data_IF_435541132385
#
_entry.id   IF_435541132385
#
_cell.length_a   1.000
_cell.length_b   1.000
_cell.length_c   1.000
_cell.angle_alpha   90.00
_cell.angle_beta   90.00
_cell.angle_gamma   90.00
#
_symmetry.space_group_name_H-M   'P 1'
#
loop_
_entity.id
_entity.type
_entity.pdbx_description
1 polymer ?
#
# COMPACT_ATOMS: atom_id res chain seq x y z
N UNK A 1 -27.58 -13.49 -19.03
CA UNK A 1 -26.29 -13.24 -18.20
C UNK A 1 -27.33 -11.69 -17.80
N UNK A 2 -27.06 -11.99 -16.10
CA UNK A 2 -27.17 -10.79 -15.62
C UNK A 2 -25.74 -10.09 -15.40
N UNK A 3 -25.98 -8.78 -15.41
CA UNK A 3 -24.41 -7.66 -14.83
C UNK A 3 -24.43 -8.21 -13.30
N UNK A 4 -23.17 -8.88 -13.97
CA UNK A 4 -22.55 -8.71 -12.31
C UNK A 4 -22.25 -7.17 -11.61
N UNK A 5 -23.46 -6.89 -10.31
CA UNK A 5 -23.55 -5.44 -10.24
C UNK A 5 -21.80 -5.40 -9.66
N UNK A 6 -20.68 -4.34 -9.78
CA UNK A 6 -20.12 -4.24 -9.11
C UNK A 6 -20.12 -3.82 -7.89
N UNK A 7 -19.37 -4.98 -7.42
CA UNK A 7 -19.71 -4.80 -5.77
C UNK A 7 -18.59 -3.94 -4.97
N UNK A 8 -19.32 -2.96 -4.19
CA UNK A 8 -19.10 -2.34 -3.55
C UNK A 8 -17.87 -3.29 -2.17
N UNK A 9 -16.41 -2.54 -2.45
CA UNK A 9 -15.29 -3.36 -1.69
C UNK A 9 -15.46 -3.95 -0.08
N UNK A 10 -15.27 -4.92 0.32
CA UNK A 10 -15.68 -4.77 1.68
C UNK A 10 -14.70 -4.38 2.75
N UNK A 11 -14.74 -2.46 2.95
CA UNK A 11 -13.83 -1.72 3.96
C UNK A 11 -13.14 -2.92 4.98
N UNK A 12 -14.10 -3.36 5.47
CA UNK A 12 -13.52 -4.15 6.93
C UNK A 12 -13.10 -5.18 6.62
N UNK A 13 -13.24 -6.04 5.83
CA UNK A 13 -12.29 -6.87 5.26
C UNK A 13 -10.80 -6.94 5.16
N UNK A 14 -11.08 -5.91 3.99
CA UNK A 14 -10.07 -5.38 3.56
C UNK A 14 -8.98 -4.35 4.37
N UNK A 15 -9.12 -3.69 5.65
CA UNK A 15 -8.43 -2.84 6.33
C UNK A 15 -8.27 -4.11 7.54
N UNK A 16 -9.15 -5.28 7.69
CA UNK A 16 -8.54 -6.50 8.54
C UNK A 16 -7.24 -7.26 8.29
N UNK A 17 -7.54 -7.46 7.29
CA UNK A 17 -6.37 -8.20 5.88
C UNK A 17 -5.03 -7.19 6.07
N UNK A 18 -5.00 -5.92 6.02
CA UNK A 18 -3.64 -4.88 6.35
C UNK A 18 -3.51 -5.06 7.57
N UNK A 19 -4.19 -4.92 8.59
CA UNK A 19 -3.98 -5.13 9.76
C UNK A 19 -3.08 -6.02 10.76
N UNK A 20 -3.38 -7.49 9.80
CA UNK A 20 -2.86 -8.66 9.76
C UNK A 20 -1.71 -8.63 9.31
N UNK A 21 -1.64 -8.06 8.37
CA UNK A 21 -0.35 -8.45 7.39
C UNK A 21 0.86 -7.33 7.56
N UNK A 22 0.25 -6.13 7.60
CA UNK A 22 1.23 -5.05 8.00
C UNK A 22 1.55 -4.63 9.38
N UNK A 23 1.01 -4.35 10.52
CA UNK A 23 1.46 -4.38 12.06
C UNK A 23 2.27 -5.22 12.71
N UNK A 24 1.96 -6.10 12.75
CA UNK A 24 2.43 -7.28 14.05
C UNK A 24 4.32 -7.06 13.71
N UNK A 25 4.75 -6.98 12.60
CA UNK A 25 6.23 -7.53 12.22
C UNK A 25 6.80 -6.02 11.12
N UNK A 26 5.98 -5.24 11.85
CA UNK A 26 6.24 -3.47 10.77
C UNK A 26 7.72 -3.16 10.79
N UNK A 27 8.17 -3.72 11.35
CA UNK A 27 10.11 -3.11 12.22
C UNK A 27 11.12 -4.46 11.56
N UNK A 28 10.63 -5.62 10.75
CA UNK A 28 11.48 -6.44 10.45
C UNK A 28 11.29 -6.82 8.78
N UNK A 29 11.62 -6.42 7.63
CA UNK A 29 11.43 -6.84 6.52
C UNK A 29 11.34 -8.27 6.52
N UNK A 30 12.31 -9.52 6.65
CA UNK A 30 12.06 -10.66 7.10
C UNK A 30 11.38 -11.06 7.91
N UNK A 31 10.52 -10.77 9.20
CA UNK A 31 9.66 -10.87 9.48
C UNK A 31 8.53 -10.59 9.25
N UNK A 32 8.00 -9.52 8.02
CA UNK A 32 7.46 -8.80 7.56
C UNK A 32 6.88 -10.39 6.22
N UNK A 33 7.86 -11.06 5.62
CA UNK A 33 7.62 -11.77 4.60
C UNK A 33 7.17 -12.99 5.00
N UNK A 34 8.15 -13.29 6.58
CA UNK A 34 7.53 -14.97 6.92
C UNK A 34 6.27 -14.70 7.38
N UNK A 35 5.33 -13.69 8.14
CA UNK A 35 4.43 -13.33 8.72
C UNK A 35 3.29 -13.45 7.08
N UNK A 36 3.66 -13.19 6.38
CA UNK A 36 3.09 -12.81 5.23
C UNK A 36 2.46 -14.27 4.63
N UNK A 37 3.75 -15.04 4.51
CA UNK A 37 3.70 -16.57 4.03
C UNK A 37 2.78 -17.12 5.36
N UNK A 38 3.01 -17.09 6.65
CA UNK A 38 2.11 -17.55 7.70
C UNK A 38 0.62 -17.89 7.45
N UNK A 39 0.07 -16.13 7.17
CA UNK A 39 -1.07 -15.95 6.98
C UNK A 39 -1.57 -16.11 5.23
N UNK A 40 -0.70 -17.26 4.83
CA UNK A 40 -1.36 -17.80 4.13
C UNK A 40 -1.40 -16.64 2.39
N UNK A 41 -0.62 -15.82 2.96
CA UNK A 41 -0.20 -14.79 1.90
C UNK A 41 0.72 -15.97 0.69
N UNK A 42 0.33 -15.83 -0.81
CA UNK A 42 1.47 -16.60 -1.71
C UNK A 42 2.29 -15.42 -2.63
N UNK A 43 3.26 -15.76 -2.89
CA UNK A 43 4.40 -15.00 -3.67
C UNK A 43 3.52 -14.93 -4.80
N UNK A 44 3.67 -13.77 -5.50
CA UNK A 44 3.10 -13.26 -7.06
C UNK A 44 4.12 -14.24 -7.75
N UNK A 45 3.48 -15.00 -8.75
CA UNK A 45 4.14 -16.17 -9.65
C UNK A 45 4.01 -14.91 -10.79
N UNK A 46 4.90 -14.59 -12.08
CA UNK A 46 4.70 -13.84 -13.21
C UNK A 46 4.14 -14.85 -14.21
N UNK A 47 3.33 -13.65 -15.14
CA UNK A 47 2.41 -14.34 -15.50
C UNK A 47 1.01 -15.40 -15.41
N UNK A 48 0.64 -15.51 -14.25
CA UNK A 48 -0.34 -15.61 -13.43
C UNK A 48 -1.38 -14.44 -13.35
N UNK A 49 -1.49 -13.26 -13.16
CA UNK A 49 -1.97 -11.76 -13.29
C UNK A 49 -1.30 -10.83 -14.01
N UNK A 50 -1.59 -10.48 -15.03
CA UNK A 50 -1.72 -9.22 -16.14
C UNK A 50 -1.51 -8.12 -15.41
N UNK A 51 -2.31 -7.82 -14.60
CA UNK A 51 -2.06 -6.63 -14.21
C UNK A 51 -1.27 -6.24 -12.75
N UNK A 52 -1.05 -7.40 -12.46
CA UNK A 52 -0.13 -7.28 -10.83
C UNK A 52 1.40 -7.13 -12.05
N UNK A 53 1.42 -8.16 -13.05
CA UNK A 53 2.47 -7.89 -13.78
C UNK A 53 3.19 -6.80 -14.26
N UNK A 54 1.95 -5.96 -14.88
CA UNK A 54 2.49 -4.40 -15.33
C UNK A 54 2.58 -3.88 -14.17
N UNK A 55 1.82 -3.34 -13.04
CA UNK A 55 1.85 -2.49 -11.95
C UNK A 55 3.42 -2.88 -11.35
N UNK A 56 3.60 -4.27 -11.00
CA UNK A 56 4.68 -4.76 -10.29
C UNK A 56 6.02 -4.02 -11.09
N UNK A 57 6.31 -4.84 -12.60
CA UNK A 57 7.52 -3.65 -13.90
C UNK A 57 6.79 -2.57 -13.31
N UNK A 58 6.09 -1.34 -13.59
CA UNK A 58 5.95 -0.08 -13.72
C UNK A 58 6.71 0.24 -12.36
N UNK A 59 6.20 0.19 -11.19
CA UNK A 59 7.26 0.33 -9.88
C UNK A 59 8.58 0.34 -10.02
N UNK A 60 8.91 -1.38 -10.50
CA UNK A 60 10.38 -1.16 -10.60
C UNK A 60 10.81 -0.49 -11.62
N UNK A 61 10.55 0.01 -12.33
CA UNK A 61 10.81 0.70 -13.36
C UNK A 61 10.92 2.58 -12.75
N UNK A 62 10.29 3.21 -12.00
CA UNK A 62 10.24 3.98 -11.46
C UNK A 62 11.51 4.35 -10.53
N UNK A 63 11.30 2.93 -10.09
CA UNK A 63 12.26 3.31 -9.02
C UNK A 63 13.75 3.06 -9.49
N UNK A 64 14.33 2.05 -10.20
CA UNK A 64 15.36 2.21 -11.26
C UNK A 64 15.72 3.55 -11.72
N UNK A 65 14.76 4.34 -12.53
CA UNK A 65 14.53 5.80 -12.94
C UNK A 65 15.33 6.20 -11.90
N UNK A 66 14.86 6.94 -10.42
CA UNK A 66 15.22 7.39 -9.30
C UNK A 66 16.54 6.77 -8.97
N UNK A 67 16.98 5.88 -9.11
CA UNK A 67 18.38 5.80 -8.45
C UNK A 67 19.37 6.12 -9.68
N UNK A 68 18.46 5.97 -11.10
CA UNK A 68 19.63 6.68 -12.30
C UNK A 68 19.59 7.80 -12.01
N UNK A 69 19.03 8.59 -12.18
CA UNK A 69 18.99 10.33 -11.45
C UNK A 69 19.89 10.27 -10.31
N UNK A 70 19.62 10.12 -9.29
CA UNK A 70 20.91 10.04 -8.18
C UNK A 70 20.78 8.81 -7.66
N UNK A 71 22.47 8.01 -7.75
CA UNK A 71 22.67 6.71 -7.32
C UNK A 71 22.94 6.89 -6.16
N UNK A 72 23.19 8.10 -5.10
CA UNK A 72 23.31 8.00 -4.32
C UNK A 72 21.91 7.77 -3.20
N UNK A 73 20.87 8.08 -3.83
CA UNK A 73 19.72 8.20 -3.39
C UNK A 73 19.39 6.73 -2.42
N UNK A 74 19.53 5.57 -2.67
CA UNK A 74 19.58 4.17 -2.56
C UNK A 74 20.92 3.36 -1.92
N UNK A 75 20.89 3.14 -0.54
CA UNK A 75 22.27 2.26 0.12
C UNK A 75 21.88 1.15 -0.36
N UNK A 76 20.57 0.29 -0.44
CA UNK A 76 20.02 -0.80 -0.63
C UNK A 76 18.14 -0.37 -0.76
N UNK A 77 17.81 -1.68 -1.69
CA UNK A 77 16.46 -1.96 -1.62
C UNK A 77 16.15 -2.97 -1.85
N UNK A 78 14.60 -3.92 -1.76
CA UNK A 78 14.24 -4.74 -2.07
C UNK A 78 12.69 -4.34 -2.10
N UNK A 79 12.03 -5.49 -2.85
CA UNK A 79 10.51 -5.62 -2.24
C UNK A 79 10.05 -7.18 -2.74
N UNK A 80 8.78 -7.35 -1.57
CA UNK A 80 8.42 -9.06 -1.79
C UNK A 80 7.06 -8.60 -2.46
N UNK A 81 6.13 -9.19 -3.18
CA UNK A 81 5.15 -9.32 -3.61
C UNK A 81 4.06 -10.57 -3.51
N UNK A 82 2.89 -10.31 -3.30
CA UNK A 82 2.54 -11.52 -2.69
C UNK A 82 0.88 -11.03 -3.21
N UNK A 83 0.30 -12.34 -3.24
CA UNK A 83 -0.86 -12.09 -3.47
C UNK A 83 -2.33 -13.44 -2.47
N UNK A 84 -3.41 -13.18 -2.10
CA UNK A 84 -4.43 -13.40 -1.61
C UNK A 84 -5.74 -13.31 -2.09
N UNK A 85 -6.80 -14.11 -2.05
CA UNK A 85 -8.34 -13.66 -2.26
C UNK A 85 -9.03 -13.70 -0.46
N UNK A 86 -9.49 -12.55 -0.39
CA UNK A 86 -10.26 -11.94 0.29
C UNK A 86 -11.47 -11.33 0.17
N UNK A 87 -12.33 -11.90 0.81
CA UNK A 87 -13.79 -12.06 0.68
C UNK A 87 -14.12 -12.27 -1.55
N UNK A 88 -13.65 -13.16 -1.73
CA UNK A 88 -13.32 -13.61 -2.86
C UNK A 88 -13.28 -12.54 -4.12
N UNK A 89 -12.17 -11.70 -3.72
CA UNK A 89 -11.36 -11.15 -4.24
C UNK A 89 -9.78 -10.55 -4.49
N UNK A 90 -9.33 -10.99 -5.14
CA UNK A 90 -7.84 -11.01 -5.37
C UNK A 90 -7.17 -9.79 -4.88
N UNK A 91 -6.23 -10.18 -3.63
CA UNK A 91 -5.69 -9.08 -3.19
C UNK A 91 -4.04 -8.95 -3.71
N UNK A 92 -3.26 -7.35 -4.23
CA UNK A 92 -1.62 -7.80 -3.90
C UNK A 92 -1.27 -6.83 -2.67
N UNK A 93 -0.53 -8.07 -1.70
CA UNK A 93 0.30 -7.04 -0.63
C UNK A 93 2.01 -6.93 -1.26
N UNK A 94 2.46 -5.54 -1.38
CA UNK A 94 3.52 -5.18 -1.30
C UNK A 94 4.23 -5.04 0.27
N UNK A 95 5.73 -5.88 0.35
CA UNK A 95 6.55 -5.48 1.56
C UNK A 95 8.04 -4.90 0.36
N UNK A 96 8.09 -3.98 1.23
CA UNK A 96 9.19 -3.44 0.71
C UNK A 96 10.58 -2.78 1.57
N UNK A 97 11.50 -2.68 1.43
CA UNK A 97 12.46 -1.43 2.16
C UNK A 97 13.16 -0.74 1.15
N UNK A 98 13.68 0.32 2.00
CA UNK A 98 14.49 1.60 1.17
C UNK A 98 15.23 2.18 2.53
N UNK A 99 16.64 1.49 1.91
CA UNK A 99 17.80 2.01 2.65
C UNK A 99 18.55 3.12 2.34
N UNK A 100 18.65 4.14 2.92
CA UNK A 100 19.11 5.80 2.66
C UNK A 100 19.93 6.59 3.50
N UNK A 101 20.68 7.81 3.12
CA UNK A 101 21.24 8.34 4.37
C UNK A 101 20.47 8.59 5.66
N UNK A 102 18.99 9.24 5.04
CA UNK A 102 18.53 9.82 5.91
C UNK A 102 17.51 8.94 6.77
N UNK A 103 16.79 8.07 6.40
CA UNK A 103 15.53 7.78 6.82
C UNK A 103 15.68 5.73 6.01
N UNK A 104 16.09 5.21 6.92
CA UNK A 104 15.46 3.94 6.70
C UNK A 104 14.57 3.40 6.86
N UNK A 105 13.47 3.02 6.01
CA UNK A 105 12.01 2.66 5.66
C UNK A 105 11.41 1.00 5.28
N UNK A 106 10.93 0.61 6.02
CA UNK A 106 10.02 -0.37 5.27
C UNK A 106 8.34 -0.25 4.91
N UNK A 107 7.97 -0.17 3.69
CA UNK A 107 6.54 -0.30 3.32
C UNK A 107 6.25 -1.73 3.47
N UNK A 108 4.81 -1.51 3.65
CA UNK A 108 3.59 -2.19 3.31
C UNK A 108 2.39 -1.76 2.84
N UNK A 109 2.20 -2.05 1.71
CA UNK A 109 0.86 -2.11 1.15
C UNK A 109 0.14 -3.02 0.58
N UNK A 110 -1.22 -2.71 0.49
CA UNK A 110 -2.05 -3.55 0.69
C UNK A 110 -3.69 -2.74 -0.91
N UNK A 111 -2.95 -3.52 -1.38
CA UNK A 111 -3.98 -3.30 -3.08
C UNK A 111 -5.40 -4.31 -3.31
N UNK A 112 -6.12 -3.52 -3.71
CA UNK A 112 -7.64 -4.13 -4.19
C UNK A 112 -8.08 -3.70 -5.54
N UNK A 113 -7.27 -3.93 -7.09
CA UNK A 113 -7.74 -3.43 -8.15
C UNK A 113 -8.67 -3.48 -8.70
N UNK A 114 -9.95 -4.82 -8.51
CA UNK A 114 -11.01 -4.44 -8.44
C UNK A 114 -12.15 -3.32 -8.12
N UNK A 115 -11.15 -2.69 -6.81
CA UNK A 115 -12.41 -1.71 -6.28
C UNK A 115 -12.69 -0.75 -7.07
N UNK A 116 -14.44 -0.24 -7.64
CA UNK A 116 -14.71 0.83 -8.39
C UNK A 116 -15.00 1.94 -7.56
N UNK A 117 -15.02 2.21 -6.12
CA UNK A 117 -15.51 3.30 -5.62
C UNK A 117 -14.32 3.44 -4.21
N UNK A 118 -14.25 4.60 -3.33
CA UNK A 118 -13.42 4.51 -2.37
C UNK A 118 -13.93 3.65 -1.20
N UNK A 119 -13.62 3.03 -0.17
CA UNK A 119 -14.29 2.56 1.26
C UNK A 119 -14.55 3.48 1.98
N UNK A 120 -15.14 3.29 3.23
CA UNK A 120 -15.23 4.34 4.28
C UNK A 120 -13.77 4.46 5.28
N UNK A 121 -13.31 5.09 5.90
CA UNK A 121 -12.33 5.44 6.58
C UNK A 121 -12.48 5.00 7.86
N UNK A 122 -13.83 4.61 8.80
CA UNK A 122 -14.01 4.41 9.66
C UNK A 122 -13.00 3.32 10.14
N UNK A 123 -12.83 2.02 9.35
CA UNK A 123 -12.41 1.04 10.22
C UNK A 123 -11.17 1.27 10.05
N UNK A 124 -10.10 2.41 9.72
CA UNK A 124 -8.44 2.81 9.28
C UNK A 124 -8.65 3.35 11.03
N UNK A 125 -9.62 4.31 10.75
CA UNK A 125 -9.86 5.23 12.07
C UNK A 125 -9.34 4.42 13.15
N UNK A 126 -10.06 2.95 13.76
CA UNK A 126 -10.58 2.32 14.34
C UNK A 126 -9.06 1.32 14.69
N UNK A 127 -8.82 0.85 13.33
CA UNK A 127 -7.37 0.06 13.83
C UNK A 127 -6.11 0.90 14.50
N UNK A 128 -5.71 2.36 13.89
CA UNK A 128 -5.13 2.74 14.25
C UNK A 128 -5.20 4.05 15.64
N UNK A 129 -6.60 3.90 16.14
CA UNK A 129 -6.65 5.03 16.93
C UNK A 129 -6.84 5.67 16.87
N UNK A 130 -7.03 6.87 16.11
CA UNK A 130 -6.05 8.18 15.66
C UNK A 130 -7.45 8.41 14.85
N UNK A 131 -7.54 10.18 15.05
CA UNK A 131 -9.00 10.74 13.64
C UNK A 131 -7.69 11.05 12.55
N UNK A 132 -8.93 11.18 11.20
CA UNK A 132 -8.09 11.87 10.37
C UNK A 132 -7.53 12.81 10.13
N UNK A 133 -6.80 12.82 9.30
CA UNK A 133 -5.46 14.37 9.51
C UNK A 133 -6.37 15.11 8.75
N UNK A 134 -6.24 14.65 7.17
CA UNK A 134 -7.14 15.07 5.92
C UNK A 134 -7.65 14.38 5.15
N UNK A 135 -8.43 14.64 4.42
CA UNK A 135 -9.20 13.99 2.86
C UNK A 135 -8.97 15.05 1.60
N UNK A 136 -8.41 14.27 0.99
CA UNK A 136 -8.68 15.08 -0.83
C UNK A 136 -9.71 15.32 -1.11
N UNK A 137 -10.90 15.39 -0.60
CA UNK A 137 -12.12 14.89 -1.70
C UNK A 137 -13.04 16.38 -1.27
N UNK A 138 -12.36 17.72 -0.79
CA UNK A 138 -12.57 19.01 -0.82
C UNK A 138 -13.43 19.38 0.46
N UNK A 139 -13.50 18.29 1.64
CA UNK A 139 -13.73 18.90 2.90
C UNK A 139 -12.73 19.90 3.25
N UNK A 140 -11.16 20.27 2.67
CA UNK A 140 -9.99 21.39 3.39
C UNK A 140 -9.67 21.68 1.87
N UNK A 141 -10.18 22.68 1.48
CA UNK A 141 -9.58 24.04 0.22
C UNK A 141 -7.97 23.63 0.26
N UNK A 142 -6.85 23.50 1.16
CA UNK A 142 -5.65 23.03 1.10
C UNK A 142 -5.21 22.12 0.55
N UNK A 143 -6.14 20.43 0.96
CA UNK A 143 -5.61 19.07 0.66
C UNK A 143 -6.52 18.80 -0.42
N UNK A 144 -7.58 19.86 -1.21
CA UNK A 144 -8.38 19.85 -2.08
C UNK A 144 -8.22 19.24 -3.63
N UNK A 145 -8.37 17.94 -3.99
CA UNK A 145 -7.91 17.37 -4.98
C UNK A 145 -9.43 17.12 -5.98
N UNK A 146 -9.64 17.10 -7.43
CA UNK A 146 -10.76 16.19 -7.86
C UNK A 146 -10.82 14.82 -7.89
N UNK A 147 -11.90 14.63 -6.91
CA UNK A 147 -12.13 13.51 -6.40
C UNK A 147 -12.28 12.28 -7.72
N UNK A 148 -12.20 12.95 -9.48
CA UNK A 148 -11.97 12.13 -10.33
C UNK A 148 -11.08 11.64 -10.55
N UNK A 149 -9.95 12.28 -10.40
CA UNK A 149 -8.61 12.09 -10.45
C UNK A 149 -7.93 10.88 -9.30
N UNK A 150 -8.03 11.40 -8.19
CA UNK A 150 -7.99 10.60 -7.10
C UNK A 150 -8.59 11.07 -5.43
N UNK A 151 -8.76 10.29 -4.85
CA UNK A 151 -9.47 10.47 -3.41
C UNK A 151 -8.50 10.17 -2.27
N UNK A 152 -7.79 10.57 -1.27
CA UNK A 152 -7.24 9.38 -0.30
C UNK A 152 -7.07 10.38 1.29
N UNK A 153 -7.50 9.36 1.92
CA UNK A 153 -7.77 9.94 3.73
C UNK A 153 -6.85 9.62 4.17
N UNK A 154 -5.90 10.59 4.83
CA UNK A 154 -4.65 10.82 5.82
C UNK A 154 -4.88 10.52 6.90
N UNK A 155 -4.23 9.47 7.85
CA UNK A 155 -3.60 9.49 9.38
C UNK A 155 -2.42 9.98 9.42
N UNK A 156 -2.52 11.09 10.15
CA UNK A 156 -0.79 11.11 11.32
C UNK A 156 -0.33 9.93 11.71
N UNK A 157 1.05 10.27 12.01
CA UNK A 157 1.52 9.04 12.53
C UNK A 157 0.63 8.32 14.43
N UNK A 158 0.69 7.43 14.17
CA UNK A 158 -0.35 6.77 14.97
C UNK A 158 0.70 6.33 16.21
N UNK A 159 -0.32 6.95 17.58
CA UNK A 159 0.87 7.08 19.30
C UNK A 159 0.66 5.36 19.62
N UNK A 160 -0.17 4.56 18.98
CA UNK A 160 -0.09 3.23 19.35
C UNK A 160 1.09 2.38 18.23
N UNK A 161 1.59 3.05 16.70
CA UNK A 161 2.31 2.25 16.25
C UNK A 161 3.40 3.10 15.99
N UNK A 162 4.56 3.05 16.95
CA UNK A 162 5.96 3.84 17.15
C UNK A 162 6.40 3.68 16.11
N UNK A 163 6.90 4.86 15.24
CA UNK A 163 7.84 5.02 13.79
C UNK A 163 7.30 4.54 12.99
N UNK A 164 5.69 4.39 12.86
CA UNK A 164 4.99 4.26 11.32
C UNK A 164 4.97 5.60 11.14
N UNK A 165 5.08 6.30 10.42
CA UNK A 165 4.84 7.70 9.35
C UNK A 165 3.29 7.44 9.24
N UNK A 166 2.87 8.50 8.73
CA UNK A 166 1.35 8.40 8.15
C UNK A 166 0.74 7.42 7.51
N UNK A 167 -0.59 6.97 7.74
CA UNK A 167 -0.78 6.28 6.96
C UNK A 167 -2.15 6.67 5.99
N UNK A 168 -2.36 5.85 4.73
CA UNK A 168 -2.93 6.59 3.60
C UNK A 168 -3.77 5.32 3.30
N UNK A 169 -5.25 5.56 3.22
CA UNK A 169 -5.84 4.77 1.95
C UNK A 169 -6.25 5.80 1.06
N UNK A 170 -5.83 4.92 -0.04
CA UNK A 170 -6.28 5.70 -1.29
C UNK A 170 -7.05 5.28 -2.56
N UNK A 171 -7.92 5.78 -3.23
CA UNK A 171 -8.50 5.68 -4.31
C UNK A 171 -8.53 6.34 -5.11
N UNK A 172 -8.01 5.62 -6.57
CA UNK A 172 -8.12 6.16 -7.71
C UNK A 172 -9.02 5.55 -8.55
N UNK A 173 -9.71 6.31 -9.68
CA UNK A 173 -10.47 5.91 -10.18
C UNK A 173 -9.96 5.71 -11.49
N UNK A 174 -10.77 4.43 -12.32
CA UNK A 174 -10.52 3.91 -13.62
C UNK A 174 -10.33 4.94 -14.61
N UNK A 175 -9.31 4.90 -15.51
CA UNK A 175 -9.09 5.76 -16.27
C UNK A 175 -8.75 7.43 -16.17
N UNK A 176 -8.56 7.68 -14.92
CA UNK A 176 -7.86 8.96 -14.02
C UNK A 176 -6.43 8.95 -14.84
N UNK A 177 -5.92 10.36 -14.52
CA UNK A 177 -4.32 10.24 -15.04
C UNK A 177 -3.82 10.41 -14.57
N UNK A 178 -3.76 9.62 -13.09
CA UNK A 178 -3.22 9.70 -11.76
C UNK A 178 -2.77 7.46 -12.12
N UNK A 179 -3.71 7.24 -12.75
CA UNK A 179 -4.17 5.44 -12.94
C UNK A 179 -2.93 5.30 -13.99
N UNK A 180 -2.96 6.26 -15.20
CA UNK A 180 -2.24 6.06 -16.58
C UNK A 180 -0.56 6.38 -15.80
N UNK A 181 -0.16 7.52 -14.50
CA UNK A 181 0.72 7.63 -14.49
C UNK A 181 1.66 6.58 -13.35
N UNK A 182 0.80 5.82 -12.64
CA UNK A 182 0.99 5.22 -11.62
C UNK A 182 0.75 3.43 -11.79
N UNK A 183 -0.27 3.39 -13.00
CA UNK A 183 -0.29 1.75 -13.63
C UNK A 183 -1.03 1.33 -12.45
N UNK A 184 -1.60 1.88 -11.83
CA UNK A 184 -3.08 1.65 -10.60
C UNK A 184 -3.81 2.30 -10.66
N UNK A 185 -5.26 1.54 -10.78
CA UNK A 185 -6.36 1.98 -10.46
C UNK A 185 -6.82 1.05 -9.38
N UNK A 186 -7.93 1.49 -8.25
CA UNK A 186 -8.90 0.48 -7.14
C UNK A 186 -8.21 1.54 -5.99
N UNK A 187 -8.13 0.13 -4.73
CA UNK A 187 -7.49 0.85 -3.59
C UNK A 187 -6.87 0.55 -3.23
N UNK A 188 -6.13 1.11 -2.18
CA UNK A 188 -4.44 1.14 -1.86
C UNK A 188 -4.72 1.48 -0.35
N UNK A 189 -4.19 0.98 0.47
CA UNK A 189 -4.01 0.90 2.19
C UNK A 189 -2.49 0.91 2.37
N UNK A 190 -1.83 1.59 2.59
CA UNK A 190 -0.52 2.02 2.93
C UNK A 190 0.39 2.65 4.28
N UNK A 191 1.49 2.15 4.67
CA UNK A 191 2.18 3.11 5.40
C UNK A 191 3.37 2.97 5.33
N UNK A 192 4.40 3.40 5.88
CA UNK A 192 5.89 3.04 5.76
C UNK A 192 6.06 3.31 7.63
N UNK A 193 7.13 2.54 7.62
CA UNK A 193 8.14 2.73 8.95
C UNK A 193 9.32 2.81 9.01
N UNK A 194 9.82 3.79 9.61
CA UNK A 194 10.97 4.07 10.17
C UNK A 194 11.46 2.86 10.83
N UNK A 195 12.92 2.00 10.38
CA UNK A 195 13.63 0.96 11.03
C UNK A 195 14.84 1.47 11.55
N UNK A 196 14.59 0.77 13.35
CA UNK A 196 15.67 1.03 14.34
C UNK A 196 17.01 0.89 14.10
N UNK A 197 17.38 0.32 13.69
CA UNK A 197 18.51 -0.15 12.87
C UNK A 197 18.83 -0.85 11.66
N UNK A 198 19.98 -1.49 10.91
CA UNK A 198 20.10 -2.09 9.88
C UNK A 198 20.71 -3.61 10.35
N UNK A 199 20.59 -3.58 11.50
CA UNK A 199 20.85 -5.53 11.80
C UNK A 199 20.29 -6.37 10.60
N UNK A 200 19.60 -6.44 10.63
CA UNK A 200 18.86 -7.73 9.27
C UNK A 200 19.61 -7.80 7.60
N UNK A 201 19.79 -6.36 7.46
CA UNK A 201 20.18 -6.17 6.13
C UNK A 201 22.57 -6.38 6.40
N UNK A 202 22.73 -6.28 7.10
CA UNK A 202 24.23 -6.58 7.50
C UNK A 202 24.45 -7.69 7.47
N UNK A 203 24.18 -8.73 7.24
CA UNK A 203 23.78 -10.51 7.63
C UNK A 203 23.55 -10.91 6.17
#
# INVERSE_FOLDING_TARGET
MSPTQAETPDGEAFVAAFGEACIPERLSYKGKVALAEKLGWQHVVPGENADYDRFIAHAEALLAEEIAEDPDFSQGSDGAWFTREIGGRSHLLAVSYLLTEYLDALGCHLYDFAAMAPIDPEPVTRLLGQTIAHTTDGGDPFYAVDPELIVTTVWGPSPRLPRTLDTYLTFIPQGSEVAAQTGFSGLMLKFSTSLPDRAEFEQ
#
